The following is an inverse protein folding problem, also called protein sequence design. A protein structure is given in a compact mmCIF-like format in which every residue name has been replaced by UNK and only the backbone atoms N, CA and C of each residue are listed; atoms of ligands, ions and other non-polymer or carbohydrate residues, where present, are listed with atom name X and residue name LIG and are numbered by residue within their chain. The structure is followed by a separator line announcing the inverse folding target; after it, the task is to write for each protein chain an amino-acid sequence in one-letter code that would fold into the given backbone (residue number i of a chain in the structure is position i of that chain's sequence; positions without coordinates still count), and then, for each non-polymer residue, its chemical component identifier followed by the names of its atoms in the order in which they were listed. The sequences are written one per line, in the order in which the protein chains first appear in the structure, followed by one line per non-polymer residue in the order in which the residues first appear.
data_IF_917125790384
#
_entry.id   IF_917125790384
#
_cell.length_a   1.000
_cell.length_b   1.000
_cell.length_c   1.000
_cell.angle_alpha   90.00
_cell.angle_beta   90.00
_cell.angle_gamma   90.00
#
_symmetry.space_group_name_H-M   'P 1'
#
loop_
_entity.id
_entity.type
_entity.pdbx_description
1 polymer ?
#
# COMPACT_ATOMS: atom_id res chain seq x y z
N UNK A 1 3.04 -12.74 -26.59
CA UNK A 1 4.31 -11.86 -27.22
C UNK A 1 3.99 -12.00 -29.18
N UNK A 2 3.46 -12.73 -29.78
CA UNK A 2 2.94 -12.10 -31.39
C UNK A 2 2.11 -11.28 -31.39
N UNK A 3 1.04 -11.07 -30.08
CA UNK A 3 0.16 -10.05 -30.68
C UNK A 3 0.75 -8.59 -29.69
N UNK A 4 1.51 -8.39 -28.53
CA UNK A 4 2.18 -7.71 -28.07
C UNK A 4 3.45 -6.51 -29.71
N UNK A 5 3.65 -7.21 -31.07
CA UNK A 5 4.57 -6.82 -31.88
C UNK A 5 3.00 -6.57 -32.55
N UNK A 6 1.87 -7.21 -33.06
CA UNK A 6 0.62 -6.93 -34.46
C UNK A 6 0.13 -5.44 -33.61
N UNK A 7 0.19 -4.87 -32.21
CA UNK A 7 -0.73 -3.89 -31.44
C UNK A 7 0.79 -2.74 -31.00
N UNK A 8 1.92 -2.98 -31.39
CA UNK A 8 2.90 -2.04 -31.04
C UNK A 8 3.15 -1.74 -29.46
N UNK A 9 2.95 -2.54 -28.89
CA UNK A 9 2.90 -2.11 -27.34
C UNK A 9 4.08 -3.34 -26.54
N UNK A 10 4.75 -2.18 -25.73
CA UNK A 10 5.74 -2.31 -24.89
C UNK A 10 5.46 -3.41 -23.95
N UNK A 11 6.23 -4.21 -23.47
CA UNK A 11 6.33 -4.88 -22.68
C UNK A 11 6.99 -5.34 -21.64
N UNK A 12 6.84 -4.92 -20.59
CA UNK A 12 7.42 -5.28 -19.45
C UNK A 12 7.67 -6.09 -19.01
N UNK A 13 9.02 -6.25 -18.40
CA UNK A 13 9.71 -7.21 -17.58
C UNK A 13 9.80 -6.96 -15.65
N UNK A 14 9.51 -8.09 -15.61
CA UNK A 14 9.35 -8.37 -14.09
C UNK A 14 10.87 -8.10 -13.54
N UNK A 15 11.07 -7.15 -12.23
CA UNK A 15 9.78 -6.47 -11.88
C UNK A 15 9.84 -5.50 -12.21
N UNK A 16 8.39 -5.37 -12.48
CA UNK A 16 8.04 -3.85 -12.55
C UNK A 16 6.70 -3.36 -11.34
N UNK A 17 6.48 -2.36 -11.51
CA UNK A 17 5.19 -1.16 -10.47
C UNK A 17 3.87 -0.98 -11.98
N UNK A 18 3.28 -1.35 -11.56
CA UNK A 18 1.55 -1.33 -12.19
C UNK A 18 0.94 -0.43 -10.58
N UNK A 19 0.37 0.65 -10.65
CA UNK A 19 -0.98 1.56 -10.01
C UNK A 19 0.08 1.62 -8.66
N UNK A 20 1.09 1.35 -8.74
CA UNK A 20 1.79 1.57 -7.52
C UNK A 20 1.94 0.23 -6.73
N UNK A 21 2.02 -1.29 -7.21
CA UNK A 21 2.09 -2.21 -6.73
C UNK A 21 3.28 -2.65 -7.56
N UNK A 22 4.57 -3.16 -6.56
CA UNK A 22 5.34 -4.37 -7.04
C UNK A 22 4.90 -5.32 -7.86
N UNK A 23 5.19 -5.60 -8.92
CA UNK A 23 4.82 -7.43 -9.66
C UNK A 23 6.02 -8.13 -9.73
N UNK A 24 6.45 -8.92 -9.44
CA UNK A 24 7.36 -9.94 -9.28
C UNK A 24 8.44 -10.13 -8.02
N UNK A 25 7.82 -8.92 -7.29
CA UNK A 25 8.93 -8.61 -5.68
C UNK A 25 8.11 -9.56 -4.88
N UNK A 26 8.48 -10.29 -3.55
CA UNK A 26 7.79 -11.06 -2.69
C UNK A 26 6.83 -10.74 -2.05
N UNK A 27 5.65 -10.84 -1.68
CA UNK A 27 4.89 -10.54 -0.92
C UNK A 27 4.96 -10.51 0.76
N UNK A 28 5.82 -11.75 0.78
CA UNK A 28 5.94 -12.24 2.18
C UNK A 28 7.19 -11.79 2.73
N UNK A 29 7.71 -10.98 2.11
CA UNK A 29 8.82 -10.17 2.56
C UNK A 29 8.61 -8.72 3.01
N UNK A 30 8.13 -8.22 4.12
CA UNK A 30 7.88 -6.95 4.72
C UNK A 30 8.43 -5.30 3.75
N UNK A 31 9.27 -6.19 2.95
CA UNK A 31 9.84 -4.69 2.63
C UNK A 31 9.33 -4.10 1.30
N UNK A 32 8.20 -5.20 0.85
CA UNK A 32 7.57 -4.98 -0.10
C UNK A 32 6.15 -3.78 0.25
N UNK A 33 5.91 -4.37 1.79
CA UNK A 33 4.94 -3.60 2.41
C UNK A 33 5.76 -1.79 2.53
N UNK A 34 6.69 -1.96 2.35
CA UNK A 34 7.51 -0.31 3.44
C UNK A 34 6.53 0.88 2.65
N UNK A 35 6.23 1.08 1.09
CA UNK A 35 5.87 2.29 0.70
C UNK A 35 4.70 2.36 1.41
N UNK A 36 3.36 1.09 1.05
CA UNK A 36 1.92 1.14 2.23
C UNK A 36 2.44 2.05 3.48
N UNK A 37 3.39 1.45 4.20
CA UNK A 37 3.62 1.36 5.50
C UNK A 37 3.84 3.48 6.04
N UNK A 38 4.39 3.63 5.16
CA UNK A 38 5.27 5.29 5.06
C UNK A 38 4.37 6.07 4.52
N UNK A 39 3.56 5.65 3.45
CA UNK A 39 2.03 6.16 3.03
C UNK A 39 1.03 6.30 3.99
N UNK A 40 1.03 5.38 5.23
CA UNK A 40 -0.02 5.31 6.12
C UNK A 40 0.56 6.61 7.08
N UNK A 41 1.80 6.38 7.58
CA UNK A 41 2.28 6.94 8.33
C UNK A 41 2.36 8.56 8.18
N UNK A 42 2.40 8.95 6.90
CA UNK A 42 2.61 10.39 6.41
C UNK A 42 1.32 10.98 6.35
N UNK A 43 0.34 10.08 6.08
CA UNK A 43 -1.08 10.62 6.21
C UNK A 43 -1.42 10.35 7.56
N UNK A 44 -1.38 10.05 7.88
CA UNK A 44 -1.39 10.36 10.27
C UNK A 44 -0.81 10.85 10.42
N UNK A 45 0.94 11.75 9.97
CA UNK A 45 1.52 12.60 10.67
C UNK A 45 1.22 13.42 10.96
N UNK A 46 0.43 14.56 10.30
CA UNK A 46 0.30 15.60 10.21
C UNK A 46 -0.97 15.76 11.90
N UNK A 47 -1.38 14.88 12.08
CA UNK A 47 -2.89 14.58 13.17
C UNK A 47 -2.13 15.11 14.01
N UNK A 48 -1.28 14.91 14.72
CA UNK A 48 -0.98 15.22 15.71
C UNK A 48 -0.63 16.60 16.25
N UNK A 49 -0.39 17.43 15.01
CA UNK A 49 -0.87 18.90 15.54
C UNK A 49 -1.81 19.59 15.22
N UNK A 50 -2.89 18.81 15.13
CA UNK A 50 -3.67 19.39 14.57
C UNK A 50 -5.06 19.38 15.89
N UNK A 51 -6.27 20.13 15.99
CA UNK A 51 -6.89 20.17 17.07
C UNK A 51 -8.12 19.53 16.28
N UNK A 52 -7.92 18.09 16.35
CA UNK A 52 -9.43 17.34 15.68
C UNK A 52 -10.11 16.38 17.09
N UNK A 53 -11.28 16.59 16.95
CA UNK A 53 -11.66 16.22 18.11
C UNK A 53 -11.81 14.67 18.11
N UNK A 54 -11.71 13.34 19.32
CA UNK A 54 -11.64 12.01 19.37
C UNK A 54 -12.27 11.20 18.33
N UNK A 55 -13.85 11.90 18.36
CA UNK A 55 -14.63 11.14 16.95
C UNK A 55 -13.77 10.93 15.49
N UNK A 56 -13.47 12.80 15.26
CA UNK A 56 -12.89 12.49 14.08
C UNK A 56 -11.64 12.22 13.97
N UNK A 57 -11.07 12.14 14.85
CA UNK A 57 -9.59 10.75 15.40
C UNK A 57 -9.71 9.54 14.50
N UNK A 58 -10.81 8.91 14.86
CA UNK A 58 -11.27 7.45 14.76
C UNK A 58 -11.44 7.18 13.53
N UNK A 59 -12.60 8.28 13.09
CA UNK A 59 -13.03 8.64 11.44
C UNK A 59 -12.01 8.28 10.68
N UNK A 60 -11.07 9.24 10.42
CA UNK A 60 -9.69 9.36 9.51
C UNK A 60 -8.91 7.96 9.91
N UNK A 61 -8.53 7.72 11.16
CA UNK A 61 -7.66 6.47 11.08
C UNK A 61 -8.77 5.08 10.39
N UNK A 62 -9.48 5.49 10.63
CA UNK A 62 -10.73 4.09 10.14
C UNK A 62 -10.86 4.46 7.95
N UNK A 63 -10.51 5.72 7.82
CA UNK A 63 -10.70 5.94 6.69
C UNK A 63 -9.43 5.56 6.23
N UNK A 64 -8.17 5.65 6.16
CA UNK A 64 -6.95 5.64 6.39
C UNK A 64 -6.52 3.87 6.22
N UNK A 65 -6.90 3.49 7.12
CA UNK A 65 -6.36 2.17 7.54
C UNK A 65 -7.62 1.60 6.65
N UNK A 66 -8.45 1.24 6.48
CA UNK A 66 -9.58 1.19 4.93
C UNK A 66 -9.15 1.30 3.59
N UNK A 67 -8.94 2.30 3.40
CA UNK A 67 -8.86 2.63 2.05
C UNK A 67 -7.60 2.21 1.13
N UNK A 68 -6.00 2.45 1.75
CA UNK A 68 -4.81 2.15 1.79
C UNK A 68 -4.09 0.98 1.45
N UNK A 69 -4.54 0.25 2.59
CA UNK A 69 -4.05 -1.40 2.54
C UNK A 69 -4.96 -2.26 1.77
N UNK A 70 -6.24 -1.59 1.75
CA UNK A 70 -7.52 -2.65 0.83
C UNK A 70 -6.72 -2.84 -0.56
N UNK A 71 -6.41 -2.00 -1.67
CA UNK A 71 -5.81 -2.07 -2.48
C UNK A 71 -4.76 -3.64 -2.44
N UNK A 72 -3.90 -3.53 -1.65
CA UNK A 72 -2.72 -4.26 -1.66
C UNK A 72 -3.29 -5.84 -1.35
N UNK A 73 -4.35 -5.87 -0.08
CA UNK A 73 -4.31 -7.22 0.85
C UNK A 73 -5.15 -7.71 -0.45
N UNK A 74 -6.35 -7.12 -1.56
CA UNK A 74 -6.96 -7.62 -2.54
C UNK A 74 -6.06 -8.41 -3.20
N UNK A 75 -5.27 -8.26 -3.79
CA UNK A 75 -4.33 -9.12 -4.24
C UNK A 75 -2.78 -9.87 -3.49
N UNK A 76 -2.62 -9.47 -2.27
CA UNK A 76 -1.73 -10.26 -1.58
C UNK A 76 -1.59 -10.20 -0.08
N UNK A 77 -1.73 -11.61 0.30
CA UNK A 77 -1.68 -12.20 1.73
C UNK A 77 -1.02 -11.25 3.03
N UNK A 78 -1.54 -10.40 3.47
CA UNK A 78 -0.53 -9.55 4.11
C UNK A 78 0.03 -10.42 5.62
N UNK A 79 1.06 -10.47 5.44
CA UNK A 79 2.46 -10.93 6.85
C UNK A 79 2.05 -10.03 7.78
N UNK A 80 1.60 -10.68 8.90
CA UNK A 80 2.16 -10.61 10.42
C UNK A 80 2.58 -9.77 10.98
N UNK A 81 3.87 -9.46 10.73
CA UNK A 81 4.66 -8.67 10.64
C UNK A 81 4.27 -7.12 10.45
N UNK A 82 3.51 -7.42 9.34
CA UNK A 82 3.38 -5.67 8.36
C UNK A 82 1.65 -5.30 9.25
N UNK A 83 0.77 -6.12 9.48
CA UNK A 83 0.09 -6.30 10.56
C UNK A 83 0.61 -5.02 11.64
N UNK A 84 1.30 -5.89 12.91
CA UNK A 84 1.88 -5.64 13.69
C UNK A 84 2.61 -4.20 13.56
N UNK A 85 3.52 -4.07 12.42
CA UNK A 85 4.27 -2.46 12.39
C UNK A 85 2.59 -1.36 12.03
N UNK A 86 1.51 -1.92 11.56
CA UNK A 86 0.72 -0.83 11.42
C UNK A 86 -0.28 -0.40 12.44
N UNK A 87 -0.27 -1.48 13.46
CA UNK A 87 -1.00 -1.34 14.65
C UNK A 87 0.05 -0.36 15.64
N UNK A 88 0.98 -0.49 15.33
CA UNK A 88 1.93 0.34 16.01
C UNK A 88 2.42 1.78 15.72
N UNK A 89 1.38 2.41 14.47
CA UNK A 89 1.88 3.52 14.12
C UNK A 89 1.08 4.19 14.71
#
# INVERSE_FOLDING_TARGET
LRFAVVLNCKILHFPFRYLGIPFGDNPRKSTMWRPILDKIRNKLAPWKNKLISMAGRVCIINYVLTALPLYFISFFKMPKKVVNNIIKI
#
